data_IF_949465639292
#
_entry.id   IF_949465639292
#
_cell.length_a   1.000
_cell.length_b   1.000
_cell.length_c   1.000
_cell.angle_alpha   90.00
_cell.angle_beta   90.00
_cell.angle_gamma   90.00
#
_symmetry.space_group_name_H-M   'P 1'
#
loop_
_entity.id
_entity.type
_entity.pdbx_description
1 polymer ?
#
# COMPACT_ATOMS: atom_id res chain seq x y z
N UNK A 1 -10.89 23.51 6.10
CA UNK A 1 -9.63 22.89 6.37
C UNK A 1 -9.17 21.79 5.68
N UNK A 2 -9.15 21.26 4.65
CA UNK A 2 -8.76 20.24 3.72
C UNK A 2 -6.94 19.81 4.08
N UNK A 3 -6.58 19.25 5.14
CA UNK A 3 -5.03 18.78 5.22
C UNK A 3 -5.01 18.46 4.13
N UNK A 4 -3.70 18.73 3.62
CA UNK A 4 -2.97 17.71 2.67
C UNK A 4 -2.74 16.61 3.73
N UNK A 5 -3.44 15.37 3.44
CA UNK A 5 -3.40 14.48 4.73
C UNK A 5 -2.25 13.08 3.19
N UNK A 6 -1.50 13.26 4.15
CA UNK A 6 0.18 11.96 3.32
C UNK A 6 -0.30 10.69 4.35
N UNK A 7 -0.37 9.33 3.78
CA UNK A 7 -0.29 8.40 3.84
C UNK A 7 0.94 7.47 3.80
N UNK A 8 0.81 7.05 4.74
CA UNK A 8 2.54 5.81 4.63
C UNK A 8 1.57 4.75 3.82
N UNK A 9 2.60 3.55 3.15
CA UNK A 9 2.03 2.49 3.24
C UNK A 9 1.56 1.40 3.87
N UNK A 10 1.95 1.74 5.15
CA UNK A 10 1.26 1.35 6.65
C UNK A 10 0.31 1.44 6.72
N UNK A 11 -0.28 2.99 6.90
CA UNK A 11 -1.74 3.29 7.09
C UNK A 11 -2.80 3.30 5.72
N UNK A 12 -2.30 3.02 4.92
CA UNK A 12 -3.07 2.80 3.39
C UNK A 12 -3.74 1.21 3.75
N UNK A 13 -2.33 0.54 4.65
CA UNK A 13 -2.33 -0.85 4.28
C UNK A 13 -3.74 -1.03 5.52
N UNK A 14 -3.56 -0.48 6.21
CA UNK A 14 -4.48 -0.18 8.20
C UNK A 14 -6.19 0.01 7.68
N UNK A 15 -5.85 0.85 6.67
CA UNK A 15 -7.28 1.88 6.15
C UNK A 15 -8.42 0.84 5.10
N UNK A 16 -7.00 0.16 4.41
CA UNK A 16 -7.65 -0.94 3.24
C UNK A 16 -7.72 -2.14 3.64
N UNK A 17 -7.59 -2.48 4.86
CA UNK A 17 -7.92 -4.04 5.46
C UNK A 17 -6.70 -4.75 4.74
N UNK A 18 -5.39 -4.54 4.28
CA UNK A 18 -4.79 -5.77 3.60
C UNK A 18 -3.04 -5.45 4.41
N UNK A 19 -2.15 -6.59 4.20
CA UNK A 19 -1.26 -6.38 5.01
C UNK A 19 -0.01 -5.07 4.08
N UNK A 20 0.15 -4.66 4.63
CA UNK A 20 1.90 -4.16 4.56
C UNK A 20 2.54 -4.74 3.03
N UNK A 21 3.06 -5.51 3.17
CA UNK A 21 3.51 -6.60 2.05
C UNK A 21 3.14 -6.42 0.72
N UNK A 22 1.86 -7.05 1.20
CA UNK A 22 1.05 -6.69 -0.31
C UNK A 22 0.78 -5.72 -0.91
N UNK A 23 0.75 -4.51 -0.35
CA UNK A 23 0.98 -3.35 -0.89
C UNK A 23 1.97 -3.19 -1.51
N UNK A 24 3.54 -3.36 -0.23
CA UNK A 24 4.94 -2.82 -1.33
C UNK A 24 4.92 -3.94 -2.73
N UNK A 25 4.30 -5.04 -2.65
CA UNK A 25 4.05 -5.74 -3.65
C UNK A 25 3.45 -5.17 -4.87
N UNK A 26 2.07 -5.01 -4.42
CA UNK A 26 1.55 -3.65 -5.86
C UNK A 26 2.26 -3.09 -6.45
N UNK A 27 3.33 -2.60 -5.28
CA UNK A 27 3.68 -1.00 -5.54
C UNK A 27 4.89 -1.35 -6.57
N UNK A 28 5.52 -2.29 -6.38
CA UNK A 28 6.87 -3.18 -6.77
C UNK A 28 6.48 -3.77 -8.19
N UNK A 29 5.15 -4.17 -8.69
CA UNK A 29 4.63 -4.71 -9.77
C UNK A 29 4.25 -3.67 -10.58
N UNK A 30 3.81 -2.42 -10.04
CA UNK A 30 3.71 -1.50 -10.90
C UNK A 30 1.69 -1.78 -11.06
N UNK A 31 0.95 -2.06 -10.20
CA UNK A 31 -0.47 -2.40 -9.89
C UNK A 31 -1.10 -1.35 -9.49
N UNK A 32 0.02 -0.28 -8.66
CA UNK A 32 -0.94 0.61 -7.91
C UNK A 32 0.29 1.98 -8.41
N UNK A 33 -0.54 3.41 -8.21
CA UNK A 33 0.57 4.38 -8.65
C UNK A 33 1.86 4.19 -7.87
N UNK A 34 2.82 4.63 -8.49
CA UNK A 34 4.35 4.81 -6.88
C UNK A 34 3.70 5.89 -6.81
N UNK A 35 3.98 6.27 -5.12
CA UNK A 35 3.62 7.18 -4.33
C UNK A 35 4.32 8.01 -4.59
N UNK A 36 3.82 9.54 -5.08
CA UNK A 36 4.58 10.67 -5.19
C UNK A 36 5.87 11.29 -3.63
N UNK A 37 6.72 11.13 -4.65
CA UNK A 37 7.85 11.42 -3.43
C UNK A 37 8.09 13.05 -3.19
N UNK A 38 7.61 13.03 -1.85
CA UNK A 38 7.39 14.81 -1.22
C UNK A 38 8.63 15.44 -1.52
N UNK A 39 8.88 16.39 -1.22
CA UNK A 39 9.92 17.43 -1.39
C UNK A 39 11.49 17.16 -0.59
N UNK A 40 11.16 15.84 0.47
CA UNK A 40 11.78 15.99 1.59
C UNK A 40 12.31 14.11 1.04
N UNK A 41 11.98 13.78 -0.27
CA UNK A 41 12.47 12.11 -0.75
C UNK A 41 11.49 11.42 -0.14
N UNK A 42 10.22 11.65 0.74
CA UNK A 42 9.34 10.82 1.47
C UNK A 42 8.38 10.06 0.54
N UNK A 43 8.08 8.61 0.27
CA UNK A 43 7.36 8.08 -0.35
C UNK A 43 5.77 8.44 0.87
N UNK A 44 5.26 9.15 0.06
CA UNK A 44 3.86 9.49 0.85
C UNK A 44 2.88 9.07 -0.12
N UNK A 45 1.43 8.78 0.95
CA UNK A 45 0.33 8.73 -0.52
C UNK A 45 -0.45 10.10 -0.33
N UNK A 46 -1.02 10.41 -1.58
CA UNK A 46 -2.20 11.49 -1.49
C UNK A 46 -3.20 10.73 -1.22
N UNK A 47 -4.46 11.68 -0.74
CA UNK A 47 -5.62 10.68 -0.56
C UNK A 47 -6.45 10.35 -1.80
N UNK A 48 -5.54 10.57 -2.79
CA UNK A 48 -6.26 10.44 -4.12
C UNK A 48 -5.64 9.11 -4.59
N UNK A 49 -4.25 8.65 -4.07
CA UNK A 49 -3.75 7.59 -4.59
C UNK A 49 -4.37 6.69 -3.61
N UNK A 50 -4.68 7.14 -2.25
CA UNK A 50 -5.12 6.54 -1.40
C UNK A 50 -6.43 5.63 -1.91
N UNK A 51 -7.41 6.58 -2.70
CA UNK A 51 -8.88 6.32 -2.88
C UNK A 51 -9.10 5.11 -4.17
N UNK A 52 -7.33 5.38 -5.08
CA UNK A 52 -7.20 4.67 -5.88
C UNK A 52 -7.22 3.28 -5.75
N UNK A 53 -6.19 3.05 -4.60
CA UNK A 53 -5.17 1.68 -4.15
C UNK A 53 -6.72 1.51 -3.27
N UNK A 54 -7.64 1.76 -2.32
CA UNK A 54 -9.10 1.28 -2.16
C UNK A 54 -10.24 0.43 -2.94
N UNK A 55 -9.63 1.58 -4.07
CA UNK A 55 -10.89 0.86 -5.42
C UNK A 55 -9.92 -0.44 -6.18
N UNK A 56 -8.72 -0.50 -6.49
CA UNK A 56 -8.04 -1.32 -6.45
C UNK A 56 -8.41 -2.52 -5.32
N UNK A 57 -8.54 -2.90 -4.65
CA UNK A 57 -8.07 -3.42 -3.04
C UNK A 57 -9.35 -4.37 -3.38
N UNK A 58 -10.61 -3.15 -3.40
CA UNK A 58 -12.10 -3.96 -3.17
C UNK A 58 -12.30 -4.39 -4.09
N UNK A 59 -11.73 -4.38 -5.63
CA UNK A 59 -11.39 -5.51 -6.93
C UNK A 59 -10.92 -6.74 -6.66
N UNK A 60 -9.75 -6.51 -6.37
CA UNK A 60 -9.19 -7.96 -5.86
C UNK A 60 -8.99 -8.01 -4.91
N UNK A 61 -10.31 -8.31 -3.94
CA UNK A 61 -10.97 -9.48 -2.86
C UNK A 61 -9.62 -10.25 -2.51
N UNK A 62 -8.47 -10.66 -2.07
CA UNK A 62 -7.49 -11.79 -1.73
C UNK A 62 -8.48 -13.04 -1.96
N UNK A 63 -9.17 -14.15 -3.33
CA UNK A 63 -9.37 -15.13 -2.75
C UNK A 63 -8.52 -15.49 -1.47
N UNK A 64 -9.27 -16.10 -0.59
CA UNK A 64 -8.43 -16.42 0.64
C UNK A 64 -7.70 -17.29 0.51
N UNK A 65 -6.51 -17.49 -0.36
CA UNK A 65 -5.16 -18.91 -0.68
C UNK A 65 -4.08 -18.27 -0.67
N UNK A 66 -3.57 -16.89 0.43
CA UNK A 66 -2.18 -16.79 -0.03
C UNK A 66 -2.19 -16.68 2.15
N UNK A 67 -2.22 -17.85 2.67
CA UNK A 67 -2.07 -18.20 3.56
C UNK A 67 -0.15 -18.10 4.15
N UNK A 68 -0.17 -17.25 5.19
CA UNK A 68 1.41 -16.85 5.40
C UNK A 68 2.59 -17.60 4.61
N UNK A 69 2.67 -16.89 4.21
CA UNK A 69 4.93 -16.93 3.39
C UNK A 69 5.10 -16.57 4.26
N UNK A 70 5.19 -16.75 5.38
CA UNK A 70 6.79 -16.96 6.31
C UNK A 70 7.71 -17.06 5.71
N UNK A 71 8.11 -15.93 4.92
CA UNK A 71 9.15 -15.59 4.03
C UNK A 71 10.18 -14.33 4.03
N UNK A 72 10.11 -13.91 5.27
CA UNK A 72 11.15 -12.99 6.25
C UNK A 72 12.36 -14.39 6.22
N UNK A 73 13.27 -14.23 5.29
CA UNK A 73 14.73 -15.21 5.39
C UNK A 73 15.47 -13.31 6.39
N UNK A 74 15.61 -13.79 7.37
CA UNK A 74 15.98 -12.93 8.66
C UNK A 74 17.50 -13.58 8.05
N UNK A 75 18.34 -12.69 7.83
CA UNK A 75 19.67 -13.01 7.50
C UNK A 75 20.06 -13.25 9.23
N UNK A 76 20.99 -14.18 9.87
CA UNK A 76 21.91 -14.20 10.68
C UNK A 76 22.81 -15.40 10.65
#
# INVERSE_FOLDING_TARGET
>A
MNQDKFYTIAEVAKRVGVHADTLRRWVKTGKIPEPSRDRNDWRVFTEEEVQDVERFAKMTKPSARVAQSTLFSGGR
#
